data_IF_426461451813
#
_entry.id   IF_426461451813
#
_cell.length_a   1.000
_cell.length_b   1.000
_cell.length_c   1.000
_cell.angle_alpha   90.00
_cell.angle_beta   90.00
_cell.angle_gamma   90.00
#
_symmetry.space_group_name_H-M   'P 1'
#
loop_
_entity.id
_entity.type
_entity.pdbx_description
1 polymer ?
#
# COMPACT_ATOMS: atom_id res chain seq x y z
N UNK A 1 36.39 -24.88 8.67
CA UNK A 1 35.52 -23.59 8.01
C UNK A 1 35.80 -24.56 6.87
N UNK A 2 36.90 -24.79 6.01
CA UNK A 2 37.53 -25.73 4.85
C UNK A 2 36.65 -27.49 5.38
N UNK A 3 36.64 -27.58 6.20
CA UNK A 3 35.81 -29.33 6.32
C UNK A 3 34.38 -29.32 6.40
N UNK A 4 33.88 -27.68 6.65
CA UNK A 4 32.09 -27.97 6.49
C UNK A 4 31.41 -27.78 5.21
N UNK A 5 31.97 -27.15 4.18
CA UNK A 5 31.66 -27.36 2.87
C UNK A 5 31.95 -28.44 2.14
N UNK A 6 33.42 -29.32 2.73
CA UNK A 6 33.76 -30.44 1.88
C UNK A 6 32.45 -31.94 2.39
N UNK A 7 32.02 -31.55 3.79
CA UNK A 7 31.10 -32.24 4.17
C UNK A 7 29.36 -32.36 3.51
N UNK A 8 29.26 -30.96 3.05
CA UNK A 8 28.07 -31.10 2.24
C UNK A 8 27.81 -31.51 1.35
N UNK A 9 29.19 -31.22 0.69
CA UNK A 9 28.88 -31.77 -0.87
C UNK A 9 29.23 -33.70 -0.66
N UNK A 10 29.80 -34.42 0.25
CA UNK A 10 30.53 -35.38 -0.10
C UNK A 10 29.10 -36.65 0.38
N UNK A 11 28.22 -35.53 1.01
CA UNK A 11 26.94 -36.30 1.64
C UNK A 11 25.71 -36.27 0.26
N UNK A 12 26.37 -35.59 -0.91
CA UNK A 12 25.44 -35.20 -2.35
C UNK A 12 25.89 -36.37 -3.22
N UNK A 13 26.89 -36.79 -3.66
CA UNK A 13 27.38 -37.89 -3.86
C UNK A 13 27.08 -39.22 -4.14
N UNK A 14 25.99 -40.19 -3.15
CA UNK A 14 25.78 -41.46 -2.82
C UNK A 14 23.92 -41.35 -3.38
N UNK A 15 23.40 -40.34 -3.91
CA UNK A 15 22.30 -40.37 -4.50
C UNK A 15 21.61 -39.76 -5.95
N UNK A 16 22.47 -40.13 -6.88
CA UNK A 16 21.50 -40.02 -8.46
C UNK A 16 20.36 -40.21 -8.16
N UNK A 17 19.55 -39.22 -8.31
CA UNK A 17 17.56 -39.32 -8.67
C UNK A 17 16.71 -38.46 -7.60
N UNK A 18 16.88 -37.29 -8.25
CA UNK A 18 15.38 -36.67 -7.67
C UNK A 18 15.59 -35.54 -6.74
N UNK A 19 15.61 -33.89 -6.68
CA UNK A 19 14.91 -33.14 -6.07
C UNK A 19 15.89 -32.79 -5.09
N UNK A 20 16.56 -31.83 -5.50
CA UNK A 20 17.17 -30.64 -4.34
C UNK A 20 16.31 -30.84 -3.27
N UNK A 21 16.25 -31.01 -2.18
CA UNK A 21 15.38 -30.65 -1.23
C UNK A 21 15.54 -29.33 -0.65
N UNK A 22 14.51 -29.03 -0.04
CA UNK A 22 14.80 -27.07 0.46
C UNK A 22 15.68 -27.21 1.85
N UNK A 23 15.90 -28.24 2.43
CA UNK A 23 16.75 -28.36 3.41
C UNK A 23 18.20 -27.99 2.49
N UNK A 24 18.51 -28.97 2.01
CA UNK A 24 19.88 -28.46 1.57
C UNK A 24 20.31 -27.72 0.53
N UNK A 25 19.35 -26.88 0.11
CA UNK A 25 19.47 -25.01 -0.56
C UNK A 25 19.62 -24.19 0.60
N UNK A 26 18.83 -24.80 2.09
CA UNK A 26 19.22 -23.74 2.97
C UNK A 26 20.31 -23.93 3.86
N UNK A 27 21.04 -25.14 4.12
CA UNK A 27 22.19 -25.51 4.08
C UNK A 27 23.38 -24.71 3.71
N UNK A 28 23.19 -25.21 2.15
CA UNK A 28 24.10 -24.48 1.33
C UNK A 28 23.99 -22.70 1.19
N UNK A 29 23.28 -21.98 1.31
CA UNK A 29 22.88 -21.10 1.53
C UNK A 29 23.54 -20.53 2.90
N UNK A 30 23.64 -20.90 4.28
CA UNK A 30 23.91 -20.98 5.21
C UNK A 30 25.84 -20.71 5.59
N UNK A 31 26.28 -21.66 4.24
CA UNK A 31 27.58 -22.22 4.52
C UNK A 31 28.37 -20.75 4.00
N UNK A 32 27.93 -20.05 2.37
CA UNK A 32 27.74 -18.75 1.91
C UNK A 32 27.83 -17.58 2.85
N UNK A 33 26.76 -17.84 3.51
CA UNK A 33 26.52 -16.95 4.60
C UNK A 33 27.43 -16.51 5.83
N UNK A 34 27.84 -17.39 6.53
CA UNK A 34 28.89 -18.20 7.54
C UNK A 34 30.23 -17.43 7.14
N UNK A 35 30.62 -17.61 5.61
CA UNK A 35 32.13 -17.54 5.27
C UNK A 35 31.75 -16.00 5.06
N UNK A 36 30.88 -15.70 4.38
CA UNK A 36 30.48 -14.12 4.08
C UNK A 36 31.07 -12.96 5.83
N UNK A 37 30.44 -13.69 6.48
CA UNK A 37 30.38 -13.14 7.97
C UNK A 37 31.75 -12.96 8.98
N UNK A 38 32.59 -13.87 8.27
CA UNK A 38 33.77 -13.96 8.90
C UNK A 38 34.75 -12.77 8.45
N UNK A 39 35.71 -12.56 9.78
CA UNK A 39 36.44 -10.95 9.87
C UNK A 39 37.43 -10.86 8.94
N UNK A 40 38.25 -12.04 8.27
CA UNK A 40 38.64 -12.40 7.17
C UNK A 40 37.99 -12.44 5.84
N UNK A 41 37.06 -12.42 5.54
CA UNK A 41 36.32 -12.22 4.37
C UNK A 41 36.60 -10.58 3.66
N UNK A 42 37.25 -11.01 2.58
CA UNK A 42 37.62 -10.08 1.45
C UNK A 42 36.51 -9.90 0.39
N UNK A 43 35.77 -8.94 0.26
CA UNK A 43 34.75 -9.15 -0.87
C UNK A 43 35.07 -9.67 -2.66
N UNK A 44 34.48 -10.62 -3.20
CA UNK A 44 35.06 -11.28 -3.79
C UNK A 44 33.86 -11.48 -5.35
N UNK A 45 34.61 -11.99 -6.54
CA UNK A 45 33.69 -11.60 -7.60
C UNK A 45 33.29 -13.45 -7.44
N UNK A 46 31.95 -13.86 -8.15
CA UNK A 46 31.55 -15.03 -8.70
C UNK A 46 32.80 -16.12 -8.27
N UNK A 47 33.61 -15.88 -9.99
CA UNK A 47 34.14 -16.75 -10.05
C UNK A 47 35.46 -17.05 -8.81
N UNK A 48 36.04 -15.84 -7.95
CA UNK A 48 36.79 -15.80 -6.62
C UNK A 48 35.93 -16.71 -6.16
N UNK A 49 35.20 -16.48 -5.59
CA UNK A 49 33.85 -17.20 -4.91
C UNK A 49 33.69 -19.13 -5.11
N UNK A 50 33.46 -19.12 -6.19
CA UNK A 50 34.03 -20.49 -6.29
C UNK A 50 35.07 -21.15 -6.30
N UNK A 51 36.08 -20.54 -6.71
CA UNK A 51 37.36 -20.89 -5.96
C UNK A 51 37.68 -21.49 -4.57
N UNK A 52 37.28 -20.51 -4.06
CA UNK A 52 36.86 -20.39 -2.29
C UNK A 52 36.34 -21.39 -1.53
N UNK A 53 35.30 -21.70 -2.35
CA UNK A 53 33.86 -22.58 -2.05
C UNK A 53 34.64 -24.28 -2.53
N UNK A 54 35.12 -24.15 -3.46
CA UNK A 54 36.13 -25.59 -4.03
C UNK A 54 35.07 -25.89 -5.08
N UNK A 55 33.99 -24.80 -5.50
CA UNK A 55 33.41 -25.24 -6.41
C UNK A 55 33.73 -25.64 -7.86
N UNK A 56 32.97 -27.04 -8.18
CA UNK A 56 33.24 -27.98 -9.30
C UNK A 56 32.73 -27.21 -10.77
N UNK A 57 33.45 -26.89 -11.99
CA UNK A 57 32.88 -26.33 -12.94
C UNK A 57 31.56 -27.01 -13.50
N UNK A 58 30.60 -28.09 -13.10
CA UNK A 58 29.63 -28.65 -13.39
C UNK A 58 28.47 -27.54 -12.09
N UNK A 59 28.79 -27.35 -11.04
CA UNK A 59 28.14 -26.69 -10.23
C UNK A 59 27.87 -25.54 -10.15
N UNK A 60 28.62 -24.78 -11.03
CA UNK A 60 28.37 -23.03 -11.32
C UNK A 60 27.57 -22.81 -11.35
N UNK A 61 26.59 -23.06 -12.28
CA UNK A 61 24.90 -23.08 -12.36
C UNK A 61 24.51 -23.25 -10.99
N UNK A 62 24.14 -23.88 -9.95
CA UNK A 62 23.50 -23.78 -8.85
C UNK A 62 24.33 -22.80 -7.82
N UNK A 63 25.40 -22.51 -8.07
CA UNK A 63 26.08 -21.56 -6.82
C UNK A 63 25.63 -20.00 -7.20
N UNK A 64 25.31 -20.02 -9.00
CA UNK A 64 24.87 -18.74 -9.17
C UNK A 64 23.36 -18.57 -8.84
N UNK A 65 22.73 -19.31 -8.72
CA UNK A 65 21.40 -20.00 -8.52
C UNK A 65 21.29 -19.35 -6.95
N UNK A 66 21.73 -19.69 -6.16
CA UNK A 66 21.70 -19.73 -4.82
C UNK A 66 22.43 -18.28 -4.39
N UNK A 67 23.35 -17.25 -4.93
CA UNK A 67 23.87 -16.06 -4.63
C UNK A 67 22.80 -15.31 -5.37
N UNK A 68 21.93 -15.90 -6.69
CA UNK A 68 20.54 -14.52 -7.06
C UNK A 68 19.90 -14.77 -6.01
N UNK A 69 19.09 -16.04 -5.61
CA UNK A 69 18.58 -16.24 -4.16
C UNK A 69 18.97 -15.17 -3.04
N UNK A 70 19.95 -15.67 -2.65
CA UNK A 70 20.47 -14.61 -1.68
C UNK A 70 20.44 -13.29 -1.79
N UNK A 71 21.11 -12.59 -2.86
CA UNK A 71 20.53 -11.21 -3.72
C UNK A 71 19.33 -10.53 -3.31
N UNK A 72 18.08 -11.69 -3.82
CA UNK A 72 16.74 -11.41 -3.56
C UNK A 72 16.04 -11.67 -2.46
N UNK A 73 16.49 -12.68 -1.25
CA UNK A 73 16.48 -12.85 0.18
C UNK A 73 17.16 -11.23 0.80
N UNK A 74 17.80 -9.95 -0.09
CA UNK A 74 18.83 -9.30 0.74
C UNK A 74 19.74 -9.48 1.84
N UNK A 75 20.16 -10.79 1.77
CA UNK A 75 20.96 -11.15 2.83
C UNK A 75 22.78 -10.73 2.18
N UNK A 76 22.99 -10.76 0.90
CA UNK A 76 23.91 -10.43 0.19
C UNK A 76 23.86 -8.87 -0.86
N UNK A 77 25.01 -8.78 -1.02
CA UNK A 77 24.95 -7.52 -1.74
C UNK A 77 26.12 -7.36 -2.84
N UNK A 78 25.79 -6.43 -4.12
CA UNK A 78 27.05 -6.58 -4.51
C UNK A 78 27.56 -5.20 -5.04
N UNK A 79 29.22 -5.11 -4.54
CA UNK A 79 29.95 -4.04 -4.64
C UNK A 79 29.33 -3.14 -6.07
N UNK A 80 30.19 -1.89 -6.15
CA UNK A 80 30.46 -1.28 -7.41
C UNK A 80 31.65 -2.27 -8.36
N UNK A 81 32.22 -2.74 -8.24
CA UNK A 81 33.50 -3.78 -8.41
C UNK A 81 32.99 -5.31 -9.03
N UNK A 82 31.30 -5.36 -8.62
CA UNK A 82 30.58 -6.73 -9.27
C UNK A 82 31.25 -7.84 -8.22
N UNK A 83 31.89 -7.76 -6.36
CA UNK A 83 31.72 -8.24 -5.78
C UNK A 83 30.81 -8.62 -4.58
N UNK A 84 30.83 -9.80 -4.08
CA UNK A 84 29.71 -10.16 -3.36
C UNK A 84 30.10 -9.89 -2.09
N UNK A 85 29.13 -9.26 -0.86
CA UNK A 85 29.30 -8.76 0.52
C UNK A 85 28.52 -9.43 1.55
N UNK A 86 28.48 -9.54 2.38
CA UNK A 86 27.37 -10.55 3.51
C UNK A 86 26.77 -8.66 3.57
N UNK A 87 25.45 -8.39 3.34
CA UNK A 87 24.72 -7.50 3.72
C UNK A 87 24.35 -7.10 5.20
N UNK A 88 25.18 -6.00 5.73
CA UNK A 88 25.40 -5.38 6.85
C UNK A 88 23.98 -5.18 7.65
N UNK A 89 23.02 -5.16 7.26
CA UNK A 89 22.16 -5.49 7.97
C UNK A 89 20.78 -6.48 7.05
N UNK A 90 20.29 -7.20 7.23
CA UNK A 90 18.94 -7.77 6.74
C UNK A 90 18.11 -6.57 6.24
N UNK A 91 17.99 -6.30 4.42
CA UNK A 91 16.81 -5.72 4.66
C UNK A 91 15.92 -5.19 5.73
N UNK A 92 16.12 -3.96 5.99
CA UNK A 92 15.20 -3.90 6.93
C UNK A 92 13.80 -2.99 5.91
N UNK A 93 13.08 -4.19 6.14
CA UNK A 93 11.64 -4.43 5.90
C UNK A 93 11.01 -2.95 6.12
N UNK A 94 10.44 -2.64 5.35
CA UNK A 94 10.34 -0.89 5.50
C UNK A 94 8.85 -1.07 5.13
N UNK A 95 8.20 -0.14 5.90
CA UNK A 95 6.73 0.15 5.92
C UNK A 95 6.06 1.38 5.65
N UNK A 96 5.30 1.28 4.45
CA UNK A 96 4.84 2.36 3.91
C UNK A 96 3.79 2.99 3.27
N UNK A 97 3.04 3.35 2.79
CA UNK A 97 1.94 3.55 1.72
C UNK A 97 1.92 3.73 0.93
N UNK A 98 1.35 2.69 0.10
CA UNK A 98 1.41 2.29 -1.59
C UNK A 98 0.99 3.37 -2.12
N UNK A 99 1.21 4.17 -3.44
CA UNK A 99 0.62 5.09 -4.36
C UNK A 99 0.64 4.39 -5.21
N UNK A 100 -0.42 3.97 -6.12
CA UNK A 100 -0.14 3.35 -7.43
C UNK A 100 -0.42 4.33 -8.55
N UNK A 101 -0.46 3.65 -9.56
CA UNK A 101 -0.01 5.12 -10.94
C UNK A 101 -0.83 4.38 -12.03
N UNK A 102 -1.79 5.24 -12.86
CA UNK A 102 -2.18 4.23 -13.95
C UNK A 102 -1.60 3.59 -14.90
N UNK A 103 -0.23 3.99 -15.09
CA UNK A 103 0.76 2.85 -15.92
C UNK A 103 1.09 1.70 -15.34
N UNK A 104 0.37 1.44 -14.13
CA UNK A 104 1.02 -0.29 -14.01
C UNK A 104 2.03 -0.42 -12.70
N UNK A 105 2.64 1.31 -12.41
CA UNK A 105 3.74 1.21 -11.55
C UNK A 105 3.41 1.81 -10.28
N UNK A 106 3.98 2.03 -9.08
CA UNK A 106 3.84 2.50 -8.04
C UNK A 106 4.64 3.60 -7.26
N UNK A 107 4.48 4.20 -6.30
CA UNK A 107 5.85 4.56 -5.36
C UNK A 107 5.28 3.90 -4.25
N UNK A 108 6.01 3.81 -2.92
CA UNK A 108 5.54 3.53 -1.43
C UNK A 108 6.11 5.13 -0.67
N UNK A 109 5.52 5.69 0.21
CA UNK A 109 6.63 7.01 1.09
C UNK A 109 5.90 6.00 2.11
N UNK A 110 7.81 5.85 2.52
CA UNK A 110 8.20 4.77 3.75
C UNK A 110 8.02 6.11 4.91
N UNK A 111 7.89 6.05 6.14
CA UNK A 111 8.36 6.60 7.42
C UNK A 111 9.99 6.79 7.19
N UNK A 112 10.03 7.94 6.76
CA UNK A 112 11.75 8.47 7.88
C UNK A 112 12.43 8.55 6.50
N UNK A 113 12.26 8.52 5.40
CA UNK A 113 12.65 8.43 4.16
C UNK A 113 12.18 9.67 3.12
N UNK A 114 13.12 10.75 2.68
CA UNK A 114 12.74 11.36 2.44
C UNK A 114 12.48 11.65 0.66
N UNK A 115 12.60 10.61 0.45
CA UNK A 115 12.63 10.26 -1.48
C UNK A 115 11.51 8.70 -1.09
N UNK A 116 10.33 9.05 -1.85
CA UNK A 116 9.51 7.72 -2.63
C UNK A 116 10.35 6.28 -2.77
N UNK A 117 9.91 5.10 -2.61
CA UNK A 117 10.61 3.94 -3.22
C UNK A 117 9.46 3.65 -4.79
N UNK A 118 10.54 3.59 -5.76
CA UNK A 118 9.78 3.35 -6.88
C UNK A 118 9.20 1.87 -6.83
N UNK A 119 8.33 1.61 -7.11
CA UNK A 119 7.86 0.44 -7.15
C UNK A 119 7.25 -0.47 -8.51
N UNK A 120 8.25 -1.20 -9.57
CA UNK A 120 7.68 -1.83 -10.54
C UNK A 120 6.94 -2.45 -10.70
N UNK A 121 5.95 -2.62 -11.96
CA UNK A 121 4.53 -2.96 -12.15
C UNK A 121 4.45 -4.71 -11.68
N UNK A 122 5.48 -5.57 -11.51
CA UNK A 122 5.78 -6.92 -11.29
C UNK A 122 6.37 -7.11 -9.91
N UNK A 123 6.05 -5.97 -9.14
CA UNK A 123 6.76 -5.86 -8.02
C UNK A 123 5.69 -5.33 -6.77
N UNK A 124 4.49 -5.46 -7.71
CA UNK A 124 3.24 -4.73 -6.87
C UNK A 124 3.08 -5.76 -5.88
N UNK A 125 3.27 -6.81 -6.24
CA UNK A 125 2.70 -8.03 -5.68
C UNK A 125 0.52 -7.81 -4.76
N UNK A 126 -0.13 -7.50 -5.72
CA UNK A 126 -1.62 -7.55 -5.22
C UNK A 126 -1.82 -6.26 -4.25
N UNK A 127 -0.64 -5.25 -4.63
CA UNK A 127 -1.14 -4.33 -3.34
C UNK A 127 -2.11 -3.37 -4.37
N UNK A 128 -2.96 -2.09 -3.28
CA UNK A 128 -4.28 -1.42 -4.06
C UNK A 128 -3.45 -0.20 -3.62
N UNK A 129 -4.21 0.89 -4.31
CA UNK A 129 -4.26 2.31 -3.38
C UNK A 129 -3.98 2.69 -2.00
N UNK A 130 -3.34 3.25 -1.71
CA UNK A 130 -3.31 3.75 0.05
C UNK A 130 -3.05 2.52 0.47
N UNK A 131 -3.01 0.85 0.20
CA UNK A 131 -2.71 -0.08 1.08
C UNK A 131 -1.50 0.45 2.06
N UNK A 132 -1.21 0.28 3.36
CA UNK A 132 -0.10 0.08 3.82
C UNK A 132 0.82 -1.63 3.62
N UNK A 133 1.79 -1.32 3.38
CA UNK A 133 2.82 -2.25 2.64
C UNK A 133 4.03 -2.47 3.55
N UNK A 134 4.61 -3.72 3.47
CA UNK A 134 5.78 -4.49 3.62
C UNK A 134 6.48 -4.11 2.64
N UNK A 135 7.83 -3.34 2.57
CA UNK A 135 8.85 -3.40 0.99
C UNK A 135 10.52 -3.93 1.53
N UNK A 136 10.59 -4.50 0.51
CA UNK A 136 12.10 -4.83 0.41
C UNK A 136 12.73 -4.03 -0.69
N UNK A 137 13.82 -3.58 -0.25
CA UNK A 137 14.63 -2.48 -1.46
C UNK A 137 15.42 -3.75 -2.42
N UNK A 138 15.47 -3.23 -3.41
CA UNK A 138 15.94 -3.88 -4.39
C UNK A 138 17.42 -3.39 -4.88
N UNK A 139 18.17 -3.99 -5.49
CA UNK A 139 19.72 -3.45 -5.87
C UNK A 139 19.83 -2.46 -6.54
N UNK A 140 20.71 -1.53 -6.51
CA UNK A 140 20.50 -0.26 -6.90
C UNK A 140 21.24 -0.07 -8.08
N UNK A 141 20.53 -0.01 -9.00
CA UNK A 141 21.19 0.65 -10.49
C UNK A 141 21.57 1.92 -10.50
N UNK A 142 22.62 2.03 -11.10
CA UNK A 142 23.40 3.16 -11.43
C UNK A 142 23.01 4.31 -11.74
N UNK A 143 22.27 5.95 -11.26
CA UNK A 143 21.37 6.54 -11.40
C UNK A 143 20.32 6.74 -11.68
N UNK A 144 20.12 5.38 -11.52
CA UNK A 144 18.49 5.39 -11.09
C UNK A 144 17.74 5.14 -10.13
N UNK A 145 16.88 5.89 -9.45
CA UNK A 145 15.88 5.96 -8.21
C UNK A 145 15.68 4.96 -7.36
N UNK A 146 15.89 4.59 -5.74
CA UNK A 146 15.93 3.07 -5.02
C UNK A 146 14.62 2.50 -5.81
N UNK A 147 14.45 1.23 -6.49
CA UNK A 147 13.70 0.58 -6.95
C UNK A 147 13.27 -0.38 -5.33
N UNK A 148 12.11 -1.14 -5.20
CA UNK A 148 11.83 -1.71 -3.99
C UNK A 148 10.39 -2.75 -4.14
N UNK A 149 10.20 -3.71 -3.81
CA UNK A 149 9.44 -4.84 -4.08
C UNK A 149 8.26 -5.01 -2.56
N UNK A 150 6.89 -4.80 -2.91
CA UNK A 150 6.31 -5.48 -1.90
C UNK A 150 6.10 -6.58 -1.98
N UNK A 151 6.58 -7.41 -0.12
CA UNK A 151 6.22 -8.25 0.12
C UNK A 151 5.67 -8.74 0.92
N UNK A 152 4.67 -7.57 1.55
CA UNK A 152 3.32 -8.03 2.26
C UNK A 152 2.50 -7.11 2.50
N UNK A 153 1.25 -6.77 2.16
CA UNK A 153 -0.14 -6.08 2.26
C UNK A 153 -0.55 -6.28 4.30
N UNK A 154 0.45 -5.12 4.34
CA UNK A 154 -0.29 -5.00 5.80
C UNK A 154 -1.75 -4.57 6.38
N UNK A 155 -2.26 -3.58 5.80
CA UNK A 155 -3.63 -3.30 5.80
C UNK A 155 -4.17 -2.63 4.39
N UNK A 156 -5.55 -3.02 4.14
CA UNK A 156 -6.45 -2.27 2.88
C UNK A 156 -6.17 -1.15 3.67
N UNK A 157 -5.73 0.15 2.49
CA UNK A 157 -6.02 1.52 2.20
C UNK A 157 -7.54 1.91 1.87
N UNK A 158 -7.81 1.22 0.83
CA UNK A 158 -9.18 1.67 0.16
C UNK A 158 -10.11 0.49 0.27
N UNK A 159 -11.53 0.42 0.98
CA UNK A 159 -12.80 -0.31 0.72
C UNK A 159 -13.65 -0.35 -0.46
N UNK A 160 -13.62 1.19 -0.25
CA UNK A 160 -14.67 1.69 -0.98
C UNK A 160 -14.17 2.37 -2.55
N UNK A 161 -14.51 2.10 -3.57
CA UNK A 161 -14.10 3.47 -4.54
C UNK A 161 -15.35 3.97 -5.20
N UNK A 162 -15.52 5.27 -5.25
CA UNK A 162 -16.55 5.85 -5.94
C UNK A 162 -16.26 6.26 -7.61
N UNK A 163 -16.79 6.07 -8.36
CA UNK A 163 -16.89 5.78 -9.80
C UNK A 163 -18.07 5.44 -10.47
N UNK A 164 -17.91 5.46 -12.34
CA UNK A 164 -19.09 5.81 -12.80
C UNK A 164 -19.12 3.50 -13.72
N UNK A 165 -20.74 3.43 -13.17
CA UNK A 165 -20.76 2.51 -13.57
C UNK A 165 -20.98 1.63 -14.99
N UNK A 166 -20.52 1.12 -15.83
CA UNK A 166 -20.43 0.53 -17.23
C UNK A 166 -20.87 -1.17 -17.18
N UNK A 167 -22.40 -0.89 -17.80
CA UNK A 167 -22.90 -2.61 -17.71
C UNK A 167 -22.32 -2.74 -18.85
N UNK A 168 -21.78 -3.71 -19.21
CA UNK A 168 -20.76 -4.40 -20.10
C UNK A 168 -22.21 -5.61 -20.92
N UNK A 169 -22.90 -6.38 -20.10
CA UNK A 169 -23.75 -7.28 -20.63
C UNK A 169 -24.51 -7.66 -19.24
N UNK A 170 -26.11 -8.89 -20.04
CA UNK A 170 -26.88 -8.94 -18.64
C UNK A 170 -26.21 -9.55 -17.35
N UNK A 171 -25.15 -9.89 -17.59
CA UNK A 171 -24.47 -10.87 -16.19
C UNK A 171 -23.75 -10.01 -15.67
N UNK A 172 -22.88 -8.86 -16.17
CA UNK A 172 -21.81 -8.11 -15.44
C UNK A 172 -21.58 -6.58 -15.94
N UNK A 173 -21.14 -5.28 -14.96
CA UNK A 173 -20.34 -4.44 -15.75
C UNK A 173 -19.26 -4.23 -14.95
N UNK A 174 -18.67 -2.98 -15.21
CA UNK A 174 -17.52 -2.44 -14.28
C UNK A 174 -18.13 -1.12 -14.14
N UNK A 175 -16.70 -0.86 -12.77
CA UNK A 175 -17.21 0.71 -11.86
C UNK A 175 -15.51 1.36 -12.68
N UNK A 176 -15.74 2.49 -13.39
CA UNK A 176 -14.59 3.02 -13.89
C UNK A 176 -14.21 3.81 -12.68
N UNK A 177 -13.11 3.83 -11.71
CA UNK A 177 -13.05 4.90 -11.01
C UNK A 177 -12.66 6.01 -10.68
N UNK A 178 -13.18 7.16 -9.76
CA UNK A 178 -13.44 9.09 -10.06
C UNK A 178 -11.73 8.89 -9.94
N UNK A 179 -10.70 8.96 -8.93
CA UNK A 179 -9.84 8.16 -8.86
C UNK A 179 -8.58 8.11 -9.66
N UNK A 180 -8.16 8.71 -11.06
CA UNK A 180 -6.92 8.26 -11.94
C UNK A 180 -5.94 7.53 -11.71
N UNK A 181 -5.79 7.45 -10.09
CA UNK A 181 -4.23 6.34 -9.58
C UNK A 181 -4.66 5.16 -9.23
N UNK A 182 -6.08 4.91 -9.67
CA UNK A 182 -7.06 3.53 -9.61
C UNK A 182 -6.47 3.47 -11.43
N UNK A 183 -5.60 2.59 -11.45
CA UNK A 183 -5.42 2.43 -12.83
C UNK A 183 -6.21 1.07 -13.17
N UNK A 184 -7.24 0.87 -12.76
CA UNK A 184 -8.08 -0.53 -13.00
C UNK A 184 -9.55 -0.31 -12.84
N UNK A 185 -10.36 -0.82 -13.74
CA UNK A 185 -11.89 -1.15 -13.96
C UNK A 185 -12.32 -2.23 -12.64
N UNK A 186 -12.98 -1.74 -11.75
CA UNK A 186 -13.82 -2.61 -10.75
C UNK A 186 -14.96 -3.78 -11.32
N UNK A 187 -14.60 -4.80 -11.41
CA UNK A 187 -15.84 -6.02 -11.90
C UNK A 187 -16.93 -6.33 -11.08
N UNK A 188 -18.10 -6.10 -11.50
CA UNK A 188 -19.26 -6.11 -10.80
C UNK A 188 -20.45 -7.05 -11.51
N UNK A 189 -20.25 -7.98 -10.70
CA UNK A 189 -21.52 -9.22 -11.49
C UNK A 189 -23.29 -8.14 -11.38
N UNK A 190 -24.12 -8.84 -12.11
CA UNK A 190 -25.35 -8.26 -12.22
C UNK A 190 -26.21 -8.43 -11.10
N UNK A 191 -25.68 -9.22 -9.80
CA UNK A 191 -26.49 -9.95 -8.62
C UNK A 191 -26.30 -8.46 -7.60
N UNK A 192 -24.77 -8.17 -7.83
CA UNK A 192 -24.11 -7.36 -7.01
C UNK A 192 -24.40 -5.80 -7.58
N UNK A 193 -25.44 -5.16 -8.61
CA UNK A 193 -25.13 -3.97 -9.42
C UNK A 193 -25.44 -3.09 -8.70
N UNK A 194 -26.92 -4.32 -7.60
CA UNK A 194 -27.91 -3.23 -6.95
C UNK A 194 -28.83 -2.17 -8.02
N UNK A 195 -29.10 -2.70 -9.34
CA UNK A 195 -29.84 -2.27 -10.35
C UNK A 195 -29.35 -1.13 -10.98
N UNK A 196 -28.15 -0.81 -10.58
CA UNK A 196 -27.49 0.21 -11.70
C UNK A 196 -27.26 0.22 -13.14
N UNK A 197 -27.18 1.25 -13.67
CA UNK A 197 -27.55 1.08 -14.87
C UNK A 197 -26.07 1.96 -15.66
N UNK A 198 -25.26 1.58 -16.79
CA UNK A 198 -24.63 2.85 -17.41
C UNK A 198 -24.92 4.06 -17.35
N UNK A 199 -23.72 4.87 -16.37
CA UNK A 199 -24.02 5.86 -16.27
C UNK A 199 -24.30 6.65 -14.97
N UNK A 200 -24.49 5.82 -14.48
CA UNK A 200 -24.58 5.86 -13.22
C UNK A 200 -23.44 6.08 -12.08
N UNK A 201 -23.56 7.11 -10.81
CA UNK A 201 -22.24 7.37 -10.43
C UNK A 201 -22.64 6.46 -9.08
N UNK A 202 -21.42 5.61 -8.90
CA UNK A 202 -21.67 4.91 -7.71
C UNK A 202 -20.63 4.82 -6.70
N UNK A 203 -21.04 4.24 -5.53
CA UNK A 203 -20.26 3.62 -4.24
C UNK A 203 -20.10 2.23 -4.70
N UNK A 204 -19.07 1.99 -5.11
CA UNK A 204 -18.22 0.39 -4.90
C UNK A 204 -17.63 -0.32 -3.92
N UNK A 205 -18.18 -0.78 -2.57
CA UNK A 205 -17.37 -1.96 -2.09
C UNK A 205 -16.92 -3.20 -2.85
N UNK A 206 -15.33 -3.10 -2.28
CA UNK A 206 -14.53 -4.06 -3.01
C UNK A 206 -14.48 -5.10 -2.05
N UNK A 207 -15.04 -6.05 -2.57
CA UNK A 207 -14.84 -7.77 -2.27
C UNK A 207 -13.51 -8.56 -2.61
N UNK A 208 -12.61 -8.31 -3.29
CA UNK A 208 -11.42 -8.82 -3.90
C UNK A 208 -10.64 -7.81 -4.16
N UNK A 209 -9.46 -7.67 -4.32
CA UNK A 209 -8.83 -6.90 -4.63
C UNK A 209 -8.07 -6.89 -6.03
N UNK A 210 -8.31 -8.69 -6.57
CA UNK A 210 -7.58 -9.38 -7.46
C UNK A 210 -6.11 -9.21 -7.19
N UNK A 211 -5.93 -10.83 -7.91
CA UNK A 211 -4.42 -11.35 -8.28
C UNK A 211 -4.09 -12.15 -9.30
N UNK A 212 -2.91 -12.29 -9.89
CA UNK A 212 -2.47 -12.39 -11.01
C UNK A 212 -3.03 -12.30 -12.44
N UNK A 213 -2.87 -11.04 -12.58
CA UNK A 213 -3.67 -10.08 -13.52
C UNK A 213 -5.35 -10.46 -13.45
N UNK A 214 -5.93 -10.47 -12.45
CA UNK A 214 -7.24 -10.84 -12.40
C UNK A 214 -7.93 -9.28 -12.21
N UNK A 215 -8.81 -8.56 -12.42
CA UNK A 215 -9.43 -7.14 -11.86
C UNK A 215 -10.29 -7.75 -10.71
N UNK A 216 -9.66 -6.29 -10.33
CA UNK A 216 -10.53 -6.51 -8.54
C UNK A 216 -12.45 -6.56 -8.59
N UNK A 217 -12.18 -7.40 -7.92
CA UNK A 217 -14.11 -7.11 -7.84
C UNK A 217 -14.74 -6.58 -6.74
N UNK A 218 -16.28 -6.29 -6.96
CA UNK A 218 -17.10 -5.74 -6.05
C UNK A 218 -18.40 -5.50 -5.88
N UNK A 219 -19.05 -5.16 -5.16
CA UNK A 219 -20.66 -4.91 -5.36
C UNK A 219 -21.00 -3.28 -5.10
N UNK A 220 -21.91 -2.89 -5.57
CA UNK A 220 -22.46 -1.51 -5.47
C UNK A 220 -23.24 -1.65 -4.40
N UNK A 221 -22.44 -0.40 -3.13
CA UNK A 221 -23.67 -0.78 -1.64
C UNK A 221 -24.61 0.78 -2.23
N UNK A 222 -24.06 1.69 -3.25
CA UNK A 222 -25.09 3.33 -2.96
C UNK A 222 -25.04 3.73 -4.64
N UNK A 223 -26.27 4.15 -5.24
CA UNK A 223 -26.14 5.09 -6.03
C UNK A 223 -26.35 6.01 -6.11
N UNK A 224 -25.39 7.36 -6.31
CA UNK A 224 -25.72 8.82 -6.41
C UNK A 224 -26.43 9.33 -6.88
N UNK A 225 -26.93 9.01 -8.49
CA UNK A 225 -27.47 9.17 -9.28
C UNK A 225 -27.06 8.88 -10.93
N UNK A 226 -27.37 9.71 -12.27
CA UNK A 226 -26.77 9.77 -12.98
C UNK A 226 -25.62 10.61 -12.97
N UNK A 227 -24.54 10.39 -14.05
CA UNK A 227 -23.44 11.55 -14.32
C UNK A 227 -24.00 12.63 -14.42
N UNK A 228 -25.20 13.09 -15.53
CA UNK A 228 -25.78 14.29 -15.71
C UNK A 228 -26.67 15.00 -14.60
N UNK A 229 -26.89 14.19 -13.63
CA UNK A 229 -28.08 14.79 -12.46
C UNK A 229 -27.71 15.84 -12.16
N UNK A 230 -27.84 17.09 -11.70
CA UNK A 230 -27.27 17.90 -10.75
C UNK A 230 -26.90 17.48 -9.13
N UNK A 231 -26.28 17.69 -8.31
CA UNK A 231 -25.48 17.40 -7.34
C UNK A 231 -24.50 16.20 -7.30
N UNK A 232 -24.57 15.31 -8.25
CA UNK A 232 -24.00 13.76 -8.34
C UNK A 232 -22.78 14.35 -8.30
N UNK A 233 -22.21 14.91 -8.90
CA UNK A 233 -20.69 15.41 -9.08
C UNK A 233 -20.42 15.98 -7.25
N UNK A 234 -20.79 16.67 -7.25
CA UNK A 234 -20.72 17.04 -5.81
C UNK A 234 -20.53 15.76 -4.15
N UNK A 235 -21.76 14.81 -4.75
CA UNK A 235 -21.94 14.03 -3.84
C UNK A 235 -20.28 12.91 -4.42
N UNK A 236 -20.39 12.55 -5.53
CA UNK A 236 -19.48 11.76 -5.86
C UNK A 236 -17.92 12.09 -4.97
N UNK A 237 -17.54 13.23 -4.73
CA UNK A 237 -16.52 13.57 -4.12
C UNK A 237 -16.44 13.98 -2.52
N UNK A 238 -17.81 14.22 -2.48
CA UNK A 238 -17.87 13.92 -0.59
C UNK A 238 -17.65 12.61 -0.42
N UNK A 239 -18.03 11.24 -1.18
CA UNK A 239 -18.35 9.86 -0.90
C UNK A 239 -17.12 9.27 -1.12
N UNK A 240 -16.10 10.18 -2.47
CA UNK A 240 -14.90 9.71 -2.50
C UNK A 240 -13.69 10.20 -1.01
N UNK A 241 -13.97 10.82 -1.02
CA UNK A 241 -12.98 11.80 0.48
C UNK A 241 -13.97 11.08 1.55
N UNK A 242 -14.33 9.96 2.15
CA UNK A 242 -15.21 8.57 2.91
C UNK A 242 -15.93 10.36 4.09
N UNK A 243 -16.03 11.40 3.06
CA UNK A 243 -17.24 12.41 4.45
C UNK A 243 -18.39 11.73 4.85
N UNK A 244 -19.10 12.01 5.93
CA UNK A 244 -19.75 11.94 6.63
C UNK A 244 -21.35 12.69 5.84
N UNK A 245 -22.38 12.36 5.47
CA UNK A 245 -23.14 13.25 4.66
C UNK A 245 -24.14 13.70 5.58
N UNK A 246 -24.69 12.49 6.82
CA UNK A 246 -25.57 12.37 7.97
C UNK A 246 -24.52 12.52 9.22
N UNK A 247 -25.35 12.68 10.42
CA UNK A 247 -25.01 12.88 11.72
C UNK A 247 -25.14 11.67 12.08
N UNK A 248 -24.71 10.94 12.92
CA UNK A 248 -24.82 9.94 13.76
C UNK A 248 -25.90 9.72 14.59
N UNK A 249 -27.26 8.65 15.06
CA UNK A 249 -28.13 9.20 15.81
C UNK A 249 -28.00 9.82 17.01
N UNK A 250 -26.46 9.04 17.85
CA UNK A 250 -26.51 9.51 19.19
C UNK A 250 -26.20 11.11 19.11
N UNK A 251 -25.73 11.90 18.22
CA UNK A 251 -25.47 13.16 18.00
C UNK A 251 -26.56 13.39 17.93
N UNK A 252 -27.58 13.57 16.87
CA UNK A 252 -28.98 14.21 16.84
C UNK A 252 -29.72 13.92 18.07
N UNK A 253 -29.98 12.74 18.58
CA UNK A 253 -29.97 12.42 20.48
C UNK A 253 -29.69 13.81 21.01
N UNK A 254 -28.48 13.86 21.74
CA UNK A 254 -27.80 14.92 21.54
C UNK A 254 -27.95 16.12 21.85
N UNK A 255 -28.07 16.51 20.60
CA UNK A 255 -28.23 17.60 20.09
C UNK A 255 -30.14 18.01 20.32
N UNK A 256 -30.84 17.36 20.24
CA UNK A 256 -32.42 17.45 20.80
C UNK A 256 -32.42 17.14 22.23
N UNK A 257 -31.45 17.03 22.90
CA UNK A 257 -31.51 16.72 24.41
C UNK A 257 -31.42 18.35 24.96
N UNK A 258 -30.07 18.29 24.28
CA UNK A 258 -29.19 20.00 24.77
C UNK A 258 -29.99 21.12 24.55
N UNK A 259 -30.86 21.12 23.50
CA UNK A 259 -31.54 22.36 22.79
C UNK A 259 -32.62 22.35 23.72
N UNK A 260 -32.52 23.70 24.50
CA UNK A 260 -33.24 24.46 25.07
C UNK A 260 -33.17 25.77 25.01
N UNK A 261 -34.17 26.32 25.57
CA UNK A 261 -34.17 27.90 25.50
C UNK A 261 -33.33 28.64 26.75
N UNK A 262 -32.07 29.46 27.09
CA UNK A 262 -32.07 30.02 27.57
C UNK A 262 -32.73 30.22 29.42
N UNK A 263 -32.42 29.90 30.57
CA UNK A 263 -33.22 29.51 31.75
C UNK A 263 -32.05 30.73 32.53
N UNK A 264 -32.93 31.06 33.42
CA UNK A 264 -31.88 31.66 34.75
C UNK A 264 -31.30 30.95 35.20
N UNK A 265 -31.15 29.66 35.39
CA UNK A 265 -30.04 28.73 36.26
C UNK A 265 -28.77 29.09 34.92
N UNK A 266 -29.19 29.01 33.32
CA UNK A 266 -27.65 29.49 32.57
C UNK A 266 -27.04 30.90 32.53
N UNK A 267 -28.15 31.88 33.42
CA UNK A 267 -27.49 33.13 33.35
C UNK A 267 -27.07 33.08 34.38
N UNK A 268 -26.66 32.27 35.45
CA UNK A 268 -26.27 32.40 37.17
C UNK A 268 -24.35 32.44 36.77
N UNK A 269 -24.27 33.47 37.37
CA UNK A 269 -22.66 33.66 37.64
C UNK A 269 -21.81 33.90 35.95
N UNK A 270 -22.80 34.69 34.98
CA UNK A 270 -22.79 34.97 34.00
C UNK A 270 -22.56 36.63 33.88
N UNK A 271 -21.67 37.75 33.66
CA UNK A 271 -22.26 39.24 33.29
C UNK A 271 -23.31 39.56 32.72
N UNK A 272 -24.30 40.18 33.17
CA UNK A 272 -25.66 40.75 32.50
C UNK A 272 -24.91 42.10 31.37
N UNK A 273 -25.02 41.87 30.11
CA UNK A 273 -24.78 42.71 28.75
C UNK A 273 -25.97 42.91 27.99
N UNK A 274 -26.92 42.92 28.23
CA UNK A 274 -28.27 43.23 27.96
C UNK A 274 -28.52 44.74 27.70
N UNK A 275 -28.36 45.11 28.76
CA UNK A 275 -27.88 46.46 28.30
C UNK A 275 -27.10 47.49 27.46
N UNK A 276 -25.53 46.48 27.30
CA UNK A 276 -24.75 47.38 26.32
C UNK A 276 -24.77 47.27 25.05
N UNK A 277 -25.00 48.62 24.28
CA UNK A 277 -24.63 48.74 22.89
C UNK A 277 -23.85 47.73 22.35
N UNK A 278 -24.37 46.84 21.79
CA UNK A 278 -23.64 46.04 20.93
C UNK A 278 -23.78 46.02 19.49
N UNK A 279 -23.06 45.75 18.63
CA UNK A 279 -23.60 45.88 17.16
C UNK A 279 -22.31 44.34 16.87
N UNK A 280 -23.04 43.38 15.67
CA UNK A 280 -22.24 43.03 15.05
C UNK A 280 -22.33 42.80 13.53
N UNK A 281 -21.26 42.80 12.51
CA UNK A 281 -20.77 43.42 11.32
C UNK A 281 -20.65 41.90 10.42
N UNK A 282 -21.73 41.43 9.78
CA UNK A 282 -21.85 40.29 9.57
C UNK A 282 -22.18 40.40 8.34
N UNK A 283 -22.04 39.37 7.64
CA UNK A 283 -22.53 39.51 5.64
C UNK A 283 -24.10 39.33 5.81
N UNK A 284 -25.06 40.37 4.53
CA UNK A 284 -25.97 40.14 4.80
C UNK A 284 -26.90 38.64 5.05
N UNK A 285 -26.30 37.55 4.33
CA UNK A 285 -27.24 36.49 4.84
C UNK A 285 -26.47 35.03 5.46
N UNK A 286 -25.65 35.90 6.70
CA UNK A 286 -25.00 35.70 7.70
C UNK A 286 -26.49 35.01 8.72
N UNK A 287 -26.44 33.64 8.91
CA UNK A 287 -27.07 32.97 10.25
C UNK A 287 -26.36 32.64 11.55
N UNK A 288 -25.11 32.62 11.51
CA UNK A 288 -24.51 32.78 12.67
C UNK A 288 -23.79 34.33 12.71
N UNK A 289 -23.84 34.32 14.22
CA UNK A 289 -23.02 35.78 14.28
C UNK A 289 -22.44 35.77 15.05
N UNK A 290 -20.84 36.03 14.50
CA UNK A 290 -19.48 35.13 15.68
C UNK A 290 -19.36 36.62 16.54
N UNK A 291 -18.80 38.26 15.55
CA UNK A 291 -17.82 38.56 16.93
C UNK A 291 -19.22 39.76 17.09
N UNK A 292 -19.28 40.42 18.77
CA UNK A 292 -19.82 41.65 19.03
C UNK A 292 -18.90 42.32 19.82
N UNK A 293 -19.01 44.13 18.79
CA UNK A 293 -18.39 45.21 19.34
C UNK A 293 -19.55 45.78 20.13
N UNK A 294 -18.66 46.14 21.13
CA UNK A 294 -19.22 47.22 22.44
C UNK A 294 -18.30 48.31 21.93
N UNK A 295 -18.35 49.68 22.18
CA UNK A 295 -18.05 50.73 22.80
C UNK A 295 -18.16 51.27 24.39
N UNK A 296 -17.28 51.42 25.11
CA UNK A 296 -17.29 51.78 26.37
C UNK A 296 -16.25 53.26 26.89
#
# INVERSE_FOLDING_TARGET
>A
VKECFFVAIENTVTDSKGGDTMEQNDKRKKVILDLMGEEFYIPMKEKELAVMLQVTKEDRSELNRILNELLTEGKISITKKGKFIKAKHAPEALIGTFISHPKGFGFVEAEGREDDLYIPENCINGAFHKDTVKVTLLPVQHGKRQEAQITEIVARGMKQVVGTYDKSNQNYGFVIPDNEKIGTDIFVPSERSKGAVSGHKVVCEITDYGKDNRKPEGKIIEILGHVNDPGVDIMSIVRGYELPVEFPEKVLHQAENVAHDVTEADMAGRTDLRNVQMVTIDGEDAKDLDDAVSLS
#
